data_IF_428745987979
#
_entry.id   IF_428745987979
#
_cell.length_a   1.000
_cell.length_b   1.000
_cell.length_c   1.000
_cell.angle_alpha   90.00
_cell.angle_beta   90.00
_cell.angle_gamma   90.00
#
_symmetry.space_group_name_H-M   'P 1'
#
loop_
_entity.id
_entity.type
_entity.pdbx_description
1 polymer ?
#
# COMPACT_ATOMS: atom_id res chain seq x y z
N UNK A 1 -21.62 1.09 5.27
CA UNK A 1 -20.33 0.35 5.54
C UNK A 1 -19.31 0.16 4.32
N UNK A 2 -18.26 0.94 4.35
CA UNK A 2 -16.71 1.21 3.20
C UNK A 2 -16.91 -0.49 2.52
N UNK A 3 -17.37 -0.99 1.31
CA UNK A 3 -16.96 -1.61 0.30
C UNK A 3 -16.17 -1.89 -0.69
N UNK A 4 -14.92 -2.01 0.67
CA UNK A 4 -13.44 -1.71 -0.28
C UNK A 4 -12.78 -2.94 -0.60
N UNK A 5 -13.64 -3.16 -1.74
CA UNK A 5 -13.75 -4.13 -3.26
C UNK A 5 -11.54 -4.45 -2.93
N UNK A 6 -10.97 -5.41 -3.20
CA UNK A 6 -9.48 -5.26 -3.24
C UNK A 6 -9.00 -4.84 -4.44
N UNK A 7 -9.41 -4.49 -5.24
CA UNK A 7 -9.27 -3.46 -6.46
C UNK A 7 -9.36 -1.91 -5.88
N UNK A 8 -9.94 -1.76 -5.02
CA UNK A 8 -10.24 -0.60 -4.78
C UNK A 8 -9.00 -0.35 -3.71
N UNK A 9 -8.54 -0.86 -2.62
CA UNK A 9 -7.35 -0.97 -1.90
C UNK A 9 -6.44 -0.81 -2.51
N UNK A 10 -6.16 -1.44 -3.74
CA UNK A 10 -5.11 -1.87 -4.21
C UNK A 10 -4.62 -0.35 -5.41
N UNK A 11 -5.78 0.12 -6.03
CA UNK A 11 -5.77 1.54 -6.82
C UNK A 11 -5.38 2.79 -5.54
N UNK A 12 -6.07 2.77 -3.97
CA UNK A 12 -5.42 3.51 -3.19
C UNK A 12 -4.23 3.36 -2.66
N UNK A 13 -3.68 2.32 -2.74
CA UNK A 13 -2.13 2.02 -2.18
C UNK A 13 -1.29 2.66 -3.05
N UNK A 14 -1.74 2.09 -4.62
CA UNK A 14 -1.00 2.47 -5.54
C UNK A 14 -0.60 4.38 -5.40
N UNK A 15 -2.28 5.14 -5.35
CA UNK A 15 -2.11 6.45 -5.69
C UNK A 15 -1.57 7.31 -4.11
N UNK A 16 -1.39 6.32 -3.36
CA UNK A 16 -0.28 7.10 -2.05
C UNK A 16 0.53 7.00 -2.16
N UNK A 17 1.50 5.81 -3.02
CA UNK A 17 2.61 5.69 -3.56
C UNK A 17 3.30 6.77 -4.53
N UNK A 18 2.15 6.70 -5.18
CA UNK A 18 2.80 7.84 -6.00
C UNK A 18 2.15 9.74 -5.67
N UNK A 19 1.51 9.59 -4.74
CA UNK A 19 1.57 10.90 -4.39
C UNK A 19 2.28 11.39 -3.11
N UNK A 20 2.71 10.72 -2.39
CA UNK A 20 4.06 11.14 -1.54
C UNK A 20 5.28 11.67 -1.84
N UNK A 21 4.89 13.07 -1.11
CA UNK A 21 6.47 13.68 -1.54
C UNK A 21 7.27 13.44 -1.17
N UNK A 22 8.24 12.70 -2.26
CA UNK A 22 9.14 12.08 -1.35
C UNK A 22 10.64 12.36 -2.63
N UNK A 23 12.02 12.68 -2.14
CA UNK A 23 13.28 12.88 -2.37
C UNK A 23 13.92 11.56 -3.19
N UNK A 24 13.83 10.24 -3.16
CA UNK A 24 14.01 8.78 -2.99
C UNK A 24 13.24 7.89 -3.41
N UNK A 25 13.41 6.72 -4.14
CA UNK A 25 12.31 5.54 -4.16
C UNK A 25 12.17 5.21 -2.79
N UNK A 26 13.37 4.71 -1.80
CA UNK A 26 13.39 4.48 -0.41
C UNK A 26 12.57 5.35 0.41
N UNK A 27 12.92 6.88 0.43
CA UNK A 27 12.18 7.76 0.96
C UNK A 27 10.83 7.92 0.65
N UNK A 28 10.15 7.47 -0.67
CA UNK A 28 8.57 7.33 -0.83
C UNK A 28 8.06 5.91 -0.13
N UNK A 29 8.97 5.14 -0.27
CA UNK A 29 8.21 3.90 0.21
C UNK A 29 8.09 3.92 1.63
N UNK A 30 8.91 4.78 2.68
CA UNK A 30 8.69 4.82 3.76
C UNK A 30 7.56 5.77 4.10
N UNK A 31 7.66 6.57 3.42
CA UNK A 31 6.45 7.75 3.55
C UNK A 31 4.93 7.23 3.40
N UNK A 32 5.04 6.51 2.54
CA UNK A 32 3.27 5.84 1.44
C UNK A 32 3.59 4.29 2.90
N UNK A 33 4.18 4.10 3.47
CA UNK A 33 3.98 3.03 4.59
C UNK A 33 3.49 3.62 5.56
N UNK A 34 4.31 4.89 6.04
CA UNK A 34 3.98 5.20 7.06
C UNK A 34 2.34 6.04 7.04
N UNK A 35 1.65 6.41 6.15
CA UNK A 35 0.73 6.90 5.55
C UNK A 35 -0.32 5.63 5.39
N UNK A 36 0.08 4.54 5.18
CA UNK A 36 -0.82 3.23 5.03
C UNK A 36 -0.88 2.99 6.69
N UNK A 37 0.14 2.94 7.49
CA UNK A 37 -0.44 2.33 8.68
C UNK A 37 -0.89 3.64 9.63
N UNK A 38 -0.86 4.76 9.12
CA UNK A 38 -1.49 5.93 10.05
C UNK A 38 -2.98 5.77 9.48
N UNK A 39 -3.43 5.66 8.57
CA UNK A 39 -5.06 5.78 7.67
C UNK A 39 -5.45 4.36 7.62
N UNK A 40 -4.84 3.48 7.57
CA UNK A 40 -5.65 2.15 7.31
C UNK A 40 -5.88 0.97 8.87
N UNK A 41 -6.46 0.43 8.92
CA UNK A 41 -6.79 -0.85 9.72
C UNK A 41 -5.80 -1.87 9.42
N UNK A 42 -5.83 -2.51 10.42
CA UNK A 42 -5.01 -3.69 10.06
C UNK A 42 -5.41 -4.64 9.36
N UNK A 43 -6.84 -5.08 8.93
CA UNK A 43 -7.87 -5.92 8.60
C UNK A 43 -7.63 -5.22 6.77
N UNK A 44 -7.60 -4.02 6.76
CA UNK A 44 -7.00 -3.55 4.88
C UNK A 44 -5.79 -4.04 4.73
N UNK A 45 -4.91 -3.67 5.58
CA UNK A 45 -3.63 -4.65 5.41
C UNK A 45 -3.62 -5.85 4.92
N UNK A 46 -4.01 -7.01 5.92
CA UNK A 46 -4.30 -8.09 6.03
C UNK A 46 -5.10 -9.04 4.76
N UNK A 47 -6.14 -7.77 4.29
CA UNK A 47 -6.72 -8.09 2.95
C UNK A 47 -5.94 -8.18 1.78
N UNK A 48 -4.77 -7.22 1.72
CA UNK A 48 -3.67 -6.93 0.32
C UNK A 48 -2.56 -8.32 0.72
N UNK A 49 -2.42 -8.82 2.03
CA UNK A 49 -1.41 -9.37 2.08
C UNK A 49 -1.16 -11.20 0.90
N UNK A 50 -2.18 -11.57 0.65
CA UNK A 50 -2.24 -12.68 -0.45
C UNK A 50 -1.67 -11.84 -1.90
N UNK A 51 -1.88 -10.49 -2.04
CA UNK A 51 -1.66 -9.93 -3.34
C UNK A 51 -0.36 -8.97 -2.94
N UNK A 52 0.48 -9.53 -2.24
CA UNK A 52 1.81 -8.91 -2.22
C UNK A 52 2.74 -9.78 -2.76
N UNK A 53 2.62 -10.83 -3.16
CA UNK A 53 3.21 -12.16 -3.91
C UNK A 53 3.08 -12.16 -5.42
N UNK A 54 1.88 -11.93 -5.46
CA UNK A 54 1.15 -12.14 -7.12
C UNK A 54 1.57 -10.49 -7.57
N UNK A 55 2.34 -10.65 -8.78
CA UNK A 55 2.64 -9.58 -9.12
C UNK A 55 1.35 -9.23 -10.26
N UNK A 56 0.37 -9.69 -10.91
CA UNK A 56 -0.77 -9.38 -11.59
C UNK A 56 -2.01 -8.77 -10.55
N UNK A 57 -1.41 -8.72 -9.29
CA UNK A 57 -2.40 -7.91 -8.41
C UNK A 57 -2.60 -6.36 -8.93
N UNK A 58 -2.08 -5.61 -9.45
CA UNK A 58 -1.96 -4.31 -10.61
C UNK A 58 -0.77 -3.64 -9.17
N UNK A 59 -0.63 -4.04 -8.20
CA UNK A 59 0.11 -3.03 -7.17
C UNK A 59 1.86 -2.55 -7.50
N UNK A 60 1.45 -1.55 -7.38
CA UNK A 60 3.01 -1.05 -7.73
C UNK A 60 4.25 -1.52 -7.13
N UNK A 61 5.82 -1.60 -7.58
CA UNK A 61 6.42 -2.40 -6.55
C UNK A 61 6.51 -1.28 -5.00
N UNK A 62 6.72 -0.17 -5.25
CA UNK A 62 6.31 0.89 -4.34
C UNK A 62 5.21 0.95 -3.52
N UNK A 63 4.26 0.63 -3.78
CA UNK A 63 3.10 0.02 -2.92
C UNK A 63 2.81 -0.78 -1.94
N UNK A 64 3.52 -2.01 -2.83
CA UNK A 64 3.95 -3.59 -2.28
C UNK A 64 5.31 -3.50 -1.63
N UNK A 65 6.05 -2.82 -1.17
CA UNK A 65 7.12 -2.62 -0.52
C UNK A 65 6.59 -1.70 0.48
N UNK A 66 6.16 -0.72 0.70
CA UNK A 66 5.03 -0.04 1.35
C UNK A 66 4.20 -0.60 2.51
N UNK A 67 3.44 -1.48 2.14
CA UNK A 67 2.34 -2.77 2.46
C UNK A 67 3.60 -3.60 3.51
N UNK A 68 4.12 -4.09 2.83
CA UNK A 68 4.85 -5.01 3.46
C UNK A 68 5.76 -4.56 4.70
N UNK A 69 6.56 -2.70 4.61
CA UNK A 69 7.09 -2.33 5.62
C UNK A 69 6.04 -1.60 6.74
N UNK A 70 4.61 -1.42 6.18
CA UNK A 70 3.35 -1.66 7.06
C UNK A 70 3.14 -2.37 8.18
N UNK A 71 3.25 -3.96 7.40
CA UNK A 71 3.18 -4.84 8.32
C UNK A 71 3.94 -4.87 9.35
N UNK A 72 5.46 -4.77 9.27
CA UNK A 72 6.62 -4.40 10.35
C UNK A 72 6.08 -3.39 11.31
#
# INVERSE_FOLDING_TARGET
MANSSIEHLVKMANQIAASVPAISDTDRTTQAAAHIKKFWSPIMLQTLTPHLENEQSGLSTTARNAIKKALE
#
